data_IF_298228154324
#
_entry.id   IF_298228154324
#
_cell.length_a   1.000
_cell.length_b   1.000
_cell.length_c   1.000
_cell.angle_alpha   90.00
_cell.angle_beta   90.00
_cell.angle_gamma   90.00
#
_symmetry.space_group_name_H-M   'P 1'
#
loop_
_entity.id
_entity.type
_entity.pdbx_description
1 polymer ?
#
# COMPACT_ATOMS: atom_id res chain seq x y z
N UNK A 1 7.85 10.97 -7.13
CA UNK A 1 7.10 10.98 -8.43
C UNK A 1 8.19 11.82 -9.65
N UNK A 2 8.37 10.94 -10.59
CA UNK A 2 9.54 11.71 -11.78
C UNK A 2 8.76 12.59 -12.02
N UNK A 3 9.26 13.75 -12.19
CA UNK A 3 8.80 15.01 -12.71
C UNK A 3 8.16 15.73 -11.44
N UNK A 4 7.78 15.61 -10.52
CA UNK A 4 7.50 16.17 -9.33
C UNK A 4 8.83 17.19 -8.31
N UNK A 5 8.68 18.07 -8.17
CA UNK A 5 10.13 18.80 -7.00
C UNK A 5 9.72 18.41 -5.88
N UNK A 6 10.69 17.79 -5.14
CA UNK A 6 10.06 17.19 -3.69
C UNK A 6 10.51 18.85 -2.81
N UNK A 7 10.67 20.00 -3.30
CA UNK A 7 10.28 21.45 -2.47
C UNK A 7 8.77 22.08 -2.56
N UNK A 8 8.22 21.01 -3.47
CA UNK A 8 6.31 21.52 -3.56
C UNK A 8 5.71 20.79 -2.86
N UNK A 9 5.97 19.88 -1.72
CA UNK A 9 5.37 19.57 -0.70
C UNK A 9 5.65 19.47 0.31
N UNK A 10 5.14 20.13 0.89
CA UNK A 10 5.53 20.90 2.26
C UNK A 10 6.11 19.61 3.62
N UNK A 11 5.63 18.33 3.52
CA UNK A 11 6.04 17.19 4.39
C UNK A 11 6.25 15.97 3.17
N UNK A 12 7.48 15.64 3.44
CA UNK A 12 7.57 14.39 2.94
C UNK A 12 6.72 13.19 3.39
N UNK A 13 5.89 12.99 3.59
CA UNK A 13 5.08 11.62 4.24
C UNK A 13 5.43 10.46 3.36
N UNK A 14 5.48 9.23 4.00
CA UNK A 14 5.65 7.96 3.25
C UNK A 14 4.18 7.46 2.83
N UNK A 15 3.81 8.24 1.60
CA UNK A 15 2.44 8.20 0.95
C UNK A 15 2.36 7.01 0.09
N UNK A 16 1.68 6.54 -0.06
CA UNK A 16 1.85 5.34 -1.87
C UNK A 16 0.23 5.09 -2.16
N UNK A 17 0.05 5.62 -3.41
CA UNK A 17 -1.47 5.72 -4.32
C UNK A 17 -1.55 4.27 -5.28
N UNK A 18 -2.50 3.38 -4.68
CA UNK A 18 -3.15 3.01 -5.72
C UNK A 18 -4.33 3.33 -6.38
N UNK A 19 -4.48 2.80 -7.71
CA UNK A 19 -5.73 3.26 -8.12
C UNK A 19 -6.73 1.91 -8.44
N UNK A 20 -8.37 2.39 -8.73
CA UNK A 20 -9.01 1.21 -8.53
C UNK A 20 -8.74 -0.04 -9.36
N UNK A 21 -8.63 -1.09 -8.99
CA UNK A 21 -8.77 -2.30 -9.37
C UNK A 21 -10.31 -2.38 -10.42
N UNK A 22 -10.10 -2.05 -11.53
CA UNK A 22 -11.03 -2.34 -12.75
C UNK A 22 -11.50 -3.70 -12.84
N UNK A 23 -12.48 -4.34 -12.30
CA UNK A 23 -12.49 -5.94 -12.32
C UNK A 23 -13.62 -6.23 -13.56
N UNK A 24 -14.00 -5.54 -14.16
CA UNK A 24 -15.16 -4.96 -15.40
C UNK A 24 -14.65 -4.57 -16.95
N UNK A 25 -13.66 -4.89 -17.74
CA UNK A 25 -13.23 -4.08 -18.76
C UNK A 25 -13.52 -5.36 -19.85
N UNK A 26 -14.62 -5.87 -20.28
CA UNK A 26 -14.84 -6.46 -21.78
C UNK A 26 -16.22 -7.11 -22.00
N UNK A 27 -17.08 -5.83 -22.27
CA UNK A 27 -17.53 -5.87 -23.10
C UNK A 27 -18.35 -4.47 -23.47
N UNK A 28 -18.07 -4.35 -25.07
CA UNK A 28 -18.73 -3.73 -25.79
C UNK A 28 -18.43 -3.07 -27.08
N UNK A 29 -18.72 -3.58 -28.71
CA UNK A 29 -18.28 -3.15 -29.53
C UNK A 29 -19.07 -2.46 -30.35
N UNK A 30 -18.32 -1.85 -31.22
CA UNK A 30 -18.54 -0.90 -32.77
C UNK A 30 -18.05 -0.48 -33.34
N UNK A 31 -17.20 -0.96 -34.22
CA UNK A 31 -17.44 -0.46 -35.77
C UNK A 31 -17.51 0.95 -36.37
N UNK A 32 -16.49 1.25 -36.61
CA UNK A 32 -16.31 2.38 -37.92
C UNK A 32 -15.08 2.22 -38.54
N UNK A 33 -15.20 2.33 -39.90
CA UNK A 33 -13.77 1.88 -40.84
C UNK A 33 -12.98 2.97 -41.32
N UNK A 34 -12.98 3.82 -40.20
CA UNK A 34 -11.42 5.01 -40.39
C UNK A 34 -10.14 4.93 -39.38
N UNK A 35 -10.17 3.97 -38.76
CA UNK A 35 -8.79 3.96 -38.03
C UNK A 35 -8.32 3.02 -37.06
N UNK A 36 -8.12 1.93 -38.11
CA UNK A 36 -7.50 0.67 -37.29
C UNK A 36 -6.53 0.69 -35.78
N UNK A 37 -5.58 1.61 -36.24
CA UNK A 37 -5.04 1.75 -35.73
C UNK A 37 -5.26 2.88 -34.01
N UNK A 38 -6.21 3.51 -34.23
CA UNK A 38 -6.78 4.09 -33.14
C UNK A 38 -7.84 3.21 -33.04
N UNK A 39 -8.44 2.46 -33.00
CA UNK A 39 -9.01 1.05 -32.25
C UNK A 39 -8.41 0.10 -31.43
N UNK A 40 -6.82 0.20 -31.67
CA UNK A 40 -6.11 -0.86 -31.03
C UNK A 40 -5.39 0.09 -29.79
N UNK A 41 -5.59 1.38 -29.64
CA UNK A 41 -5.93 2.19 -28.60
C UNK A 41 -6.35 2.20 -27.06
N UNK A 42 -5.98 1.72 -26.20
CA UNK A 42 -7.04 1.74 -24.65
C UNK A 42 -8.33 2.79 -25.02
N UNK A 43 -9.65 2.56 -25.40
CA UNK A 43 -10.42 3.83 -25.98
C UNK A 43 -10.45 4.85 -24.69
N UNK A 44 -9.86 5.01 -23.64
CA UNK A 44 -9.66 5.75 -22.54
C UNK A 44 -8.38 6.09 -21.90
N UNK A 45 -7.60 7.30 -21.70
CA UNK A 45 -6.45 7.70 -21.15
C UNK A 45 -7.05 7.80 -19.82
N UNK A 46 -6.36 7.16 -19.44
CA UNK A 46 -6.71 6.64 -16.95
C UNK A 46 -6.22 7.77 -16.64
N UNK A 47 -5.05 8.50 -16.98
CA UNK A 47 -4.37 9.23 -16.21
C UNK A 47 -3.21 9.00 -15.19
N UNK A 48 -3.32 8.04 -15.18
CA UNK A 48 -2.56 6.66 -13.96
C UNK A 48 -1.60 5.49 -14.62
N UNK A 49 -0.20 5.61 -13.90
CA UNK A 49 0.37 4.11 -14.46
C UNK A 49 -0.29 3.36 -14.14
N UNK A 50 -0.42 1.90 -14.97
CA UNK A 50 -0.74 0.81 -14.79
C UNK A 50 -0.99 0.27 -12.98
N UNK A 51 -1.65 -0.84 -13.29
CA UNK A 51 -1.28 -1.80 -11.38
C UNK A 51 -0.39 -2.30 -11.08
N UNK A 52 0.03 -3.04 -12.09
CA UNK A 52 0.99 -4.03 -12.21
C UNK A 52 2.56 -3.28 -11.70
N UNK A 53 2.66 -1.63 -12.83
CA UNK A 53 3.77 -1.18 -12.36
C UNK A 53 3.90 -0.70 -11.21
N UNK A 54 2.63 -0.55 -10.35
CA UNK A 54 2.58 0.55 -9.28
C UNK A 54 2.72 -0.72 -7.97
N UNK A 55 2.20 -1.63 -8.49
CA UNK A 55 2.11 -2.42 -6.93
C UNK A 55 3.41 -3.51 -7.31
N UNK A 56 4.18 -3.63 -8.30
CA UNK A 56 5.81 -4.40 -8.55
C UNK A 56 6.49 -2.96 -8.06
N UNK A 57 6.51 -1.88 -7.88
CA UNK A 57 6.82 -0.91 -7.48
C UNK A 57 7.20 -0.57 -5.88
N UNK A 58 5.42 -0.67 -5.87
CA UNK A 58 5.40 -1.11 -4.06
C UNK A 58 6.16 -2.19 -3.24
N UNK A 59 5.84 -3.08 -4.07
CA UNK A 59 6.61 -4.33 -3.22
C UNK A 59 7.80 -3.98 -2.88
N UNK A 60 8.91 -4.02 -4.09
CA UNK A 60 9.95 -3.38 -4.19
C UNK A 60 10.48 -2.21 -2.99
N UNK A 61 9.46 -1.32 -2.90
CA UNK A 61 9.91 -0.61 -1.42
C UNK A 61 9.85 -0.92 -0.39
N UNK A 62 8.69 -1.94 -0.73
CA UNK A 62 8.66 -2.93 1.06
C UNK A 62 9.37 -3.60 1.29
N UNK A 63 10.24 -4.21 0.65
CA UNK A 63 11.29 -5.61 0.46
C UNK A 63 12.47 -4.58 1.12
N UNK A 64 12.85 -3.26 0.17
CA UNK A 64 14.04 -2.71 0.62
C UNK A 64 13.83 -1.87 2.06
N UNK A 65 13.16 -2.34 2.51
CA UNK A 65 12.96 -1.38 3.87
C UNK A 65 13.60 -2.23 5.21
N UNK A 66 14.13 -1.46 5.25
CA UNK A 66 15.08 -1.80 6.76
C UNK A 66 14.48 -2.30 7.84
N UNK A 67 14.99 -3.24 8.06
CA UNK A 67 14.85 -4.38 9.17
C UNK A 67 15.27 -4.12 10.68
N UNK A 68 15.15 -3.20 11.49
CA UNK A 68 15.34 -3.19 12.94
C UNK A 68 15.18 -3.53 13.96
N UNK A 69 15.98 -4.44 15.08
CA UNK A 69 15.77 -5.73 16.27
C UNK A 69 14.70 -4.50 16.57
N UNK A 70 13.34 -5.11 16.79
CA UNK A 70 12.03 -4.98 17.63
C UNK A 70 13.18 -4.92 19.21
N UNK A 71 13.58 -5.56 19.59
CA UNK A 71 14.42 -5.65 21.04
C UNK A 71 15.58 -5.42 21.48
N UNK A 72 15.91 -5.83 22.43
CA UNK A 72 17.74 -5.70 22.89
C UNK A 72 18.41 -7.26 22.16
N UNK A 73 17.29 -7.90 22.12
CA UNK A 73 17.62 -9.68 21.55
C UNK A 73 17.40 -9.71 20.41
N UNK A 74 18.04 -10.58 19.43
CA UNK A 74 18.07 -11.05 18.15
C UNK A 74 16.67 -11.55 17.99
N UNK A 75 15.89 -11.77 17.44
CA UNK A 75 14.22 -12.85 17.44
C UNK A 75 14.49 -13.30 15.91
N UNK A 76 14.02 -14.97 16.10
CA UNK A 76 13.98 -15.67 15.41
C UNK A 76 12.81 -15.47 14.73
N UNK A 77 12.20 -16.07 13.24
CA UNK A 77 10.74 -16.06 13.25
C UNK A 77 9.93 -16.63 14.36
N UNK A 78 10.57 -18.18 14.78
CA UNK A 78 9.87 -18.64 16.40
C UNK A 78 9.79 -17.85 17.14
N UNK A 79 10.82 -17.41 17.74
CA UNK A 79 10.71 -16.17 18.93
C UNK A 79 10.42 -15.26 18.88
N UNK A 80 9.97 -14.64 17.84
CA UNK A 80 9.01 -13.75 17.11
C UNK A 80 7.68 -13.59 17.55
N UNK A 81 7.06 -15.16 16.86
CA UNK A 81 6.12 -15.46 17.28
C UNK A 81 5.39 -15.62 18.68
N UNK A 82 6.33 -16.00 19.53
CA UNK A 82 6.32 -16.13 20.84
C UNK A 82 5.95 -14.62 21.64
N UNK A 83 6.98 -13.74 20.89
CA UNK A 83 6.89 -12.72 21.51
C UNK A 83 6.05 -11.32 21.20
N UNK A 84 5.22 -11.78 19.77
CA UNK A 84 3.87 -11.46 19.52
C UNK A 84 2.82 -11.46 20.49
N UNK A 85 2.77 -13.15 20.66
CA UNK A 85 1.65 -13.77 21.31
C UNK A 85 1.69 -13.25 22.84
N UNK A 86 2.95 -13.18 23.86
CA UNK A 86 3.30 -12.56 25.12
C UNK A 86 2.83 -10.94 25.32
N UNK A 87 3.11 -10.34 24.24
CA UNK A 87 3.32 -8.88 24.10
C UNK A 87 1.47 -8.61 23.80
N UNK A 88 0.53 -9.17 23.05
CA UNK A 88 -0.69 -9.39 23.31
C UNK A 88 -1.38 -10.07 24.20
N UNK A 89 -0.91 -10.56 24.24
CA UNK A 89 -1.77 -10.75 26.58
C UNK A 89 -1.43 -9.79 27.50
N UNK A 90 -0.51 -8.95 27.19
CA UNK A 90 0.28 -8.52 28.29
C UNK A 90 -0.83 -6.53 27.84
N UNK A 91 -0.86 -6.66 26.74
CA UNK A 91 -1.83 -5.41 25.98
C UNK A 91 -3.24 -5.76 26.08
N UNK A 92 -3.91 -6.65 26.61
CA UNK A 92 -4.90 -6.84 26.98
C UNK A 92 -5.07 -6.57 28.57
N UNK A 93 -4.13 -6.80 29.03
CA UNK A 93 -3.94 -6.67 30.62
C UNK A 93 -3.58 -5.07 31.01
N UNK A 94 -3.55 -4.08 29.67
CA UNK A 94 -3.18 -3.20 30.37
C UNK A 94 -3.74 -2.46 30.78
N UNK A 95 -3.56 -1.58 32.11
CA UNK A 95 -4.19 -0.36 32.69
C UNK A 95 -4.58 0.91 31.89
N UNK A 96 -3.41 0.99 30.84
CA UNK A 96 -3.53 1.99 30.04
C UNK A 96 -4.88 1.92 29.06
N UNK A 97 -5.01 0.55 28.50
CA UNK A 97 -6.42 0.26 27.46
C UNK A 97 -7.70 0.46 28.43
N UNK A 98 -7.60 0.23 30.00
CA UNK A 98 -8.27 0.42 30.86
C UNK A 98 -8.84 1.75 31.11
N UNK A 99 -7.97 2.33 31.65
CA UNK A 99 -8.26 3.98 31.84
C UNK A 99 -8.81 4.70 30.84
N UNK A 100 -7.94 4.11 29.39
CA UNK A 100 -8.70 5.00 28.28
C UNK A 100 -10.46 4.83 28.64
N UNK A 101 -10.82 3.59 28.11
CA UNK A 101 -11.89 3.20 27.86
C UNK A 101 -12.84 3.72 28.87
N UNK A 102 -12.22 3.96 30.30
CA UNK A 102 -13.09 4.77 31.51
C UNK A 102 -12.90 6.15 31.11
N UNK A 103 -12.41 6.64 30.23
CA UNK A 103 -12.15 8.56 30.04
C UNK A 103 -13.24 8.47 28.90
N UNK A 104 -13.67 7.58 27.87
CA UNK A 104 -14.15 7.07 26.79
C UNK A 104 -15.77 7.08 26.95
N UNK A 105 -16.21 6.92 28.68
CA UNK A 105 -17.70 6.30 28.87
C UNK A 105 -18.18 7.05 29.84
#
# INVERSE_FOLDING_TARGET
MPGLNPKNLPLDVNLFVLPRLDTAASEHSSTDDQSVLLSLLPVSYQGHPSVDLLVKSFRNQIYSAARSSLTHTSLTEKNWFHYAGRTWETIKKSSLMSEFNRLLT
#
